data_IF_021103113220
#
_entry.id   IF_021103113220
#
_cell.length_a   1.000
_cell.length_b   1.000
_cell.length_c   1.000
_cell.angle_alpha   90.00
_cell.angle_beta   90.00
_cell.angle_gamma   90.00
#
_symmetry.space_group_name_H-M   'P 1'
#
loop_
_entity.id
_entity.type
_entity.pdbx_description
1 polymer ?
#
# COMPACT_ATOMS: atom_id res chain seq x y z
N UNK A 1 0.02 6.58 -10.84
CA UNK A 1 0.79 6.46 -10.44
C UNK A 1 0.76 4.94 -11.10
N UNK A 2 1.84 4.15 -11.44
CA UNK A 2 1.45 2.78 -12.06
C UNK A 2 2.26 1.56 -11.13
N UNK A 3 1.85 0.07 -11.18
CA UNK A 3 2.64 -0.66 -9.87
C UNK A 3 4.01 -0.54 -9.93
N UNK A 4 4.60 -0.73 -10.67
CA UNK A 4 6.24 -0.50 -10.19
C UNK A 4 6.48 0.85 -9.61
N UNK A 5 5.88 2.07 -9.85
CA UNK A 5 5.83 3.21 -9.38
C UNK A 5 5.62 3.22 -8.14
N UNK A 6 4.39 2.60 -7.40
CA UNK A 6 3.77 2.20 -6.26
C UNK A 6 4.90 1.41 -5.87
N UNK A 7 5.35 0.09 -6.62
CA UNK A 7 5.99 -0.85 -5.55
C UNK A 7 7.38 -0.28 -4.81
N UNK A 8 7.94 0.63 -6.34
CA UNK A 8 9.45 1.40 -5.61
C UNK A 8 8.77 2.89 -4.53
N UNK A 9 7.71 3.48 -4.71
CA UNK A 9 7.19 3.94 -3.12
C UNK A 9 6.99 3.32 -2.18
N UNK A 10 6.60 2.14 -2.03
CA UNK A 10 6.30 1.19 -1.01
C UNK A 10 7.96 1.20 -0.37
N UNK A 11 8.62 0.09 -1.05
CA UNK A 11 10.01 0.12 -0.62
C UNK A 11 10.37 1.16 0.00
N UNK A 12 10.46 2.27 -0.27
CA UNK A 12 11.17 3.29 -0.41
C UNK A 12 10.51 3.85 0.75
N UNK A 13 9.17 3.63 1.18
CA UNK A 13 8.50 4.45 2.66
C UNK A 13 9.19 2.81 3.82
N UNK A 14 9.02 1.46 3.62
CA UNK A 14 8.90 0.26 4.12
C UNK A 14 10.19 -0.34 4.22
N UNK A 15 11.08 0.10 3.62
CA UNK A 15 12.28 -1.24 3.27
C UNK A 15 11.60 -1.99 2.02
N UNK A 16 12.85 -3.42 1.88
CA UNK A 16 12.78 -3.94 1.05
C UNK A 16 11.77 -5.03 1.24
N UNK A 17 10.47 -5.19 2.36
CA UNK A 17 9.27 -5.42 2.92
C UNK A 17 8.14 -4.78 2.58
N UNK A 18 8.75 -3.59 1.93
CA UNK A 18 7.36 -2.46 0.75
C UNK A 18 6.94 -3.57 -0.15
N UNK A 19 4.86 -3.59 0.01
CA UNK A 19 4.36 -4.20 -0.78
C UNK A 19 3.55 -3.71 -1.19
N UNK A 20 2.59 -3.96 -2.84
CA UNK A 20 1.56 -2.91 -3.25
C UNK A 20 0.48 -4.70 -3.59
N UNK A 21 -0.47 -4.46 -3.30
CA UNK A 21 -1.59 -5.77 -3.95
C UNK A 21 -2.59 -4.95 -4.49
N UNK A 22 -2.98 -5.01 -6.14
CA UNK A 22 -4.15 -4.89 -6.48
C UNK A 22 -5.11 -6.08 -6.42
N UNK A 23 -6.30 -6.19 -5.99
CA UNK A 23 -7.55 -6.64 -5.64
C UNK A 23 -8.68 -6.32 -6.73
N UNK A 24 -8.60 -7.22 -7.94
CA UNK A 24 -9.56 -7.04 -9.16
C UNK A 24 -11.16 -7.55 -8.94
N UNK A 25 -12.09 -7.17 -9.03
CA UNK A 25 -13.62 -7.67 -8.36
C UNK A 25 -14.50 -6.82 -9.61
N UNK A 26 -15.74 -6.44 -8.80
CA UNK A 26 -16.48 -5.48 -9.46
C UNK A 26 -16.20 -4.31 -9.47
N UNK A 27 -15.42 -3.56 -8.23
CA UNK A 27 -14.21 -2.71 -8.48
C UNK A 27 -12.79 -2.39 -7.90
N UNK A 28 -11.84 -2.23 -8.65
CA UNK A 28 -10.43 -2.10 -8.39
C UNK A 28 -10.43 -1.86 -6.68
N UNK A 29 -9.93 -2.80 -6.05
CA UNK A 29 -8.88 -2.17 -4.84
C UNK A 29 -7.19 -2.13 -4.51
N UNK A 30 -6.77 -0.85 -4.78
CA UNK A 30 -5.63 -1.01 -4.05
C UNK A 30 -5.02 -0.75 -3.08
N UNK A 31 -3.97 -2.07 -2.35
CA UNK A 31 -3.37 -1.85 -1.07
C UNK A 31 -2.10 -1.56 -1.31
N UNK A 32 -1.95 -0.62 0.21
CA UNK A 32 -0.18 -0.85 0.19
C UNK A 32 0.02 -1.11 1.55
N UNK A 33 1.05 -1.82 1.91
CA UNK A 33 1.73 -2.07 3.43
C UNK A 33 3.37 -2.99 3.00
N UNK A 34 2.77 -3.91 4.25
CA UNK A 34 4.44 -4.33 4.51
C UNK A 34 4.54 -5.88 4.11
N UNK A 35 4.81 -6.78 3.80
CA UNK A 35 4.51 -8.47 3.59
C UNK A 35 6.11 -8.33 4.45
N UNK A 36 5.18 -9.42 5.41
CA UNK A 36 6.08 -10.74 6.51
C UNK A 36 6.10 -11.99 5.86
N UNK A 37 6.83 -12.55 4.38
CA UNK A 37 6.42 -13.69 4.67
C UNK A 37 5.41 -13.92 3.70
N UNK A 38 3.98 -14.80 4.53
CA UNK A 38 3.03 -14.82 3.85
C UNK A 38 2.06 -13.78 3.79
N UNK A 39 2.61 -13.25 5.40
CA UNK A 39 1.49 -12.44 5.94
C UNK A 39 1.59 -10.87 5.17
N UNK A 40 0.35 -9.83 4.91
CA UNK A 40 0.56 -8.63 4.53
C UNK A 40 -0.35 -7.82 5.27
N UNK A 41 0.58 -6.53 5.99
CA UNK A 41 0.48 -6.08 6.96
C UNK A 41 -0.47 -4.30 6.29
N UNK A 42 -1.65 -4.62 5.60
CA UNK A 42 -1.88 -3.74 4.82
C UNK A 42 -2.21 -1.97 5.63
N UNK A 43 -1.70 -0.89 5.41
CA UNK A 43 -1.16 0.52 6.07
C UNK A 43 -2.05 1.46 5.55
N UNK A 44 -2.58 1.17 4.20
CA UNK A 44 -3.78 2.01 3.37
C UNK A 44 -4.32 0.78 2.18
N UNK A 45 -5.32 1.46 2.26
CA UNK A 45 -6.39 1.17 0.66
C UNK A 45 -7.17 2.55 -0.60
N UNK A 46 -7.15 2.05 -1.31
CA UNK A 46 -7.92 3.21 -2.08
C UNK A 46 -8.46 2.41 -3.40
N UNK A 47 -9.20 3.09 -4.15
CA UNK A 47 -9.57 2.85 -5.68
C UNK A 47 -8.28 3.25 -6.18
N UNK A 48 -7.52 4.22 -5.83
CA UNK A 48 -5.83 3.96 -6.51
C UNK A 48 -4.76 3.87 -5.46
N UNK A 49 -3.70 4.23 -6.46
CA UNK A 49 -1.91 3.78 -5.33
C UNK A 49 -2.22 4.94 -4.87
N UNK A 50 -2.35 6.09 -4.95
CA UNK A 50 -1.97 7.17 -4.54
C UNK A 50 -3.16 7.62 -3.37
N UNK A 51 -4.52 6.96 -3.44
CA UNK A 51 -5.40 7.13 -2.16
C UNK A 51 -4.92 6.08 -1.19
N UNK A 52 -4.42 5.15 -1.72
CA UNK A 52 -4.46 4.24 -0.89
C UNK A 52 -3.04 4.54 0.44
N UNK A 53 -2.01 5.47 -0.39
CA UNK A 53 -0.84 6.04 -0.16
C UNK A 53 -1.28 7.03 1.03
N UNK A 54 -2.26 7.54 0.78
CA UNK A 54 -3.10 9.15 1.31
C UNK A 54 -3.31 8.56 2.73
N UNK A 55 -4.24 7.30 2.59
CA UNK A 55 -4.25 6.66 3.84
C UNK A 55 -3.38 5.87 4.64
N UNK A 56 -2.70 5.26 4.40
CA UNK A 56 -1.39 4.96 4.56
C UNK A 56 -0.76 6.25 5.80
N UNK A 57 -0.56 7.04 5.06
CA UNK A 57 -0.28 8.75 5.72
C UNK A 57 -1.08 8.89 6.87
N UNK A 58 -2.21 8.72 6.74
CA UNK A 58 -3.07 9.28 7.55
C UNK A 58 -3.42 8.88 8.72
N UNK A 59 -3.38 6.69 8.41
CA UNK A 59 -3.18 5.78 9.80
C UNK A 59 -1.82 5.54 10.40
N UNK A 60 -0.86 6.31 9.80
CA UNK A 60 0.49 6.66 10.99
C UNK A 60 0.42 7.74 11.59
N UNK A 61 -0.06 9.35 10.89
CA UNK A 61 -0.15 9.65 12.01
C UNK A 61 -1.24 9.76 13.24
N UNK A 62 -2.15 8.82 13.04
CA UNK A 62 -3.22 8.13 14.35
C UNK A 62 -2.15 7.71 15.62
N UNK A 63 -1.36 7.23 15.26
CA UNK A 63 -0.33 6.30 15.92
C UNK A 63 0.86 6.97 16.51
N UNK A 64 0.86 7.97 16.02
CA UNK A 64 2.24 8.65 16.76
C UNK A 64 1.68 9.72 17.89
#
# INVERSE_FOLDING_TARGET
MNDAEALEEAKRRWGVEGYIRRRTGPVDHFLVGVRDGVLFWVKGEGATWEEAFALADRNAKKLA
#
